data_IF_022418971064
#
_entry.id   IF_022418971064
#
_cell.length_a   1.000
_cell.length_b   1.000
_cell.length_c   1.000
_cell.angle_alpha   90.00
_cell.angle_beta   90.00
_cell.angle_gamma   90.00
#
_symmetry.space_group_name_H-M   'P 1'
#
loop_
_entity.id
_entity.type
_entity.pdbx_description
1 polymer ?
#
# COMPACT_ATOMS: atom_id res chain seq x y z
N UNK A 1 -5.98 16.94 22.41
CA UNK A 1 -5.58 16.62 22.17
C UNK A 1 -5.61 17.11 20.31
N UNK A 2 -4.63 17.43 19.51
CA UNK A 2 -4.28 17.79 18.37
C UNK A 2 -5.07 17.10 17.26
N UNK A 3 -5.06 17.90 15.69
CA UNK A 3 -5.40 16.77 14.85
C UNK A 3 -4.08 16.61 14.30
N UNK A 4 -4.35 14.60 14.07
CA UNK A 4 -2.79 14.48 13.17
C UNK A 4 -2.99 14.73 12.01
N UNK A 5 -1.93 15.12 11.34
CA UNK A 5 -2.36 15.56 9.70
C UNK A 5 -0.94 15.02 9.10
N UNK A 6 -1.31 14.84 7.79
CA UNK A 6 -0.09 14.35 7.14
C UNK A 6 -0.26 14.12 5.09
N UNK A 7 0.67 14.35 4.80
CA UNK A 7 0.31 14.31 3.41
C UNK A 7 0.70 13.13 2.18
N UNK A 8 0.16 12.82 1.13
CA UNK A 8 0.61 11.40 0.42
C UNK A 8 2.20 11.48 0.32
N UNK A 9 2.59 12.24 -0.35
CA UNK A 9 3.98 12.27 -0.17
C UNK A 9 4.61 11.84 1.04
N UNK A 10 4.36 12.49 2.25
CA UNK A 10 4.81 12.29 3.40
C UNK A 10 4.77 10.93 4.16
N UNK A 11 3.58 10.19 3.69
CA UNK A 11 3.30 8.81 4.05
C UNK A 11 4.28 7.98 2.91
N UNK A 12 3.96 8.60 1.69
CA UNK A 12 5.04 7.74 0.65
C UNK A 12 6.11 7.59 1.27
N UNK A 13 7.22 8.29 1.32
CA UNK A 13 8.33 8.38 1.89
C UNK A 13 8.77 7.73 3.58
N UNK A 14 7.29 7.69 4.18
CA UNK A 14 7.71 6.44 5.41
C UNK A 14 7.47 5.20 5.30
N UNK A 15 6.38 5.28 4.28
CA UNK A 15 6.12 3.68 3.14
C UNK A 15 7.61 2.88 2.80
N UNK A 16 8.18 3.90 2.02
CA UNK A 16 9.54 3.38 1.47
C UNK A 16 10.72 3.63 2.79
N UNK A 17 10.72 4.23 3.84
CA UNK A 17 11.46 3.97 4.47
C UNK A 17 11.42 2.58 5.24
N UNK A 18 9.82 2.32 5.52
CA UNK A 18 9.51 0.92 5.95
C UNK A 18 10.26 -0.23 5.00
N UNK A 19 10.20 -0.01 3.59
CA UNK A 19 10.96 -1.05 3.08
C UNK A 19 12.51 -1.20 3.07
N UNK A 20 12.99 0.28 3.34
CA UNK A 20 14.25 0.38 3.42
C UNK A 20 15.11 -0.25 4.73
N UNK A 21 13.86 0.64 5.73
CA UNK A 21 14.16 -0.68 7.27
C UNK A 21 14.05 -1.94 7.20
N UNK A 22 13.40 -3.21 6.25
CA UNK A 22 13.31 -4.36 5.86
C UNK A 22 14.72 -4.71 5.44
N UNK A 23 14.74 -4.13 4.14
CA UNK A 23 16.31 -4.45 3.65
C UNK A 23 17.30 -4.05 4.26
N UNK A 24 17.55 -3.36 5.47
CA UNK A 24 18.69 -3.29 6.33
C UNK A 24 18.82 -4.36 7.75
N UNK A 25 17.09 -4.43 8.00
CA UNK A 25 17.13 -5.31 9.14
C UNK A 25 16.17 -6.93 8.45
N UNK A 26 16.70 -7.48 7.91
CA UNK A 26 15.93 -8.58 7.28
C UNK A 26 14.99 -9.43 8.42
N UNK A 27 15.09 -9.61 9.55
CA UNK A 27 14.60 -10.43 10.28
C UNK A 27 13.36 -9.21 10.93
N UNK A 28 13.40 -8.24 11.57
CA UNK A 28 12.72 -7.50 12.07
C UNK A 28 11.98 -6.65 10.97
N UNK A 29 12.45 -6.14 9.58
CA UNK A 29 11.96 -5.63 8.68
C UNK A 29 11.13 -6.75 8.34
N UNK A 30 11.33 -8.47 7.68
CA UNK A 30 10.83 -9.32 7.25
C UNK A 30 9.65 -9.27 8.09
N UNK A 31 9.03 -9.45 9.47
CA UNK A 31 8.77 -9.48 10.48
C UNK A 31 7.09 -8.68 9.68
N UNK A 32 7.95 -7.19 9.97
CA UNK A 32 7.10 -5.97 9.65
C UNK A 32 6.22 -6.22 8.26
N UNK A 33 7.15 -6.07 6.96
CA UNK A 33 6.22 -6.31 5.98
C UNK A 33 5.16 -7.79 5.91
N UNK A 34 5.72 -8.58 6.84
CA UNK A 34 4.64 -9.38 6.41
C UNK A 34 3.76 -9.54 7.25
N UNK A 35 3.05 -8.89 8.34
CA UNK A 35 2.05 -8.40 9.49
C UNK A 35 1.45 -8.02 8.50
N UNK A 36 2.23 -6.14 7.54
CA UNK A 36 1.68 -5.70 6.62
C UNK A 36 0.99 -6.68 5.47
N UNK A 37 1.27 -7.77 5.21
CA UNK A 37 1.02 -8.13 3.75
C UNK A 37 -0.11 -9.42 4.23
N UNK A 38 -0.30 -9.07 5.25
CA UNK A 38 -1.54 -10.58 5.88
C UNK A 38 -2.48 -9.80 6.94
N UNK A 39 -2.80 -8.32 6.73
CA UNK A 39 -3.49 -7.44 7.27
C UNK A 39 -5.31 -8.74 7.26
N UNK A 40 -6.08 -7.79 7.94
CA UNK A 40 -7.66 -9.21 7.75
C UNK A 40 -8.39 -8.35 7.09
N UNK A 41 -8.03 -6.77 6.40
CA UNK A 41 -8.83 -6.24 5.20
C UNK A 41 -8.35 -5.89 4.01
N UNK A 42 -8.53 -6.68 3.36
CA UNK A 42 -8.40 -6.34 1.92
C UNK A 42 -9.18 -5.49 1.08
N UNK A 43 -9.35 -4.97 1.41
CA UNK A 43 -10.23 -3.31 0.89
C UNK A 43 -9.09 -2.55 0.36
N UNK A 44 -9.16 -1.26 -0.25
CA UNK A 44 -8.52 -0.39 -0.80
C UNK A 44 -7.53 -0.73 -1.56
N UNK A 45 -5.93 -0.82 -1.42
CA UNK A 45 -5.32 -0.86 -2.45
C UNK A 45 -5.11 -2.54 -3.29
N UNK A 46 -5.30 -3.23 -2.64
CA UNK A 46 -5.63 -4.96 -3.07
C UNK A 46 -6.91 -5.28 -3.75
N UNK A 47 -7.91 -4.32 -3.62
CA UNK A 47 -9.18 -4.81 -3.49
C UNK A 47 -9.42 -5.35 -4.70
N UNK A 48 -9.13 -4.63 -6.24
CA UNK A 48 -9.24 -5.04 -7.14
C UNK A 48 -7.66 -5.43 -8.08
N UNK A 49 -6.97 -5.98 -7.47
CA UNK A 49 -5.21 -6.28 -7.91
C UNK A 49 -5.35 -7.86 -7.82
N UNK A 50 -4.64 -8.43 -8.44
CA UNK A 50 -4.53 -10.25 -8.49
C UNK A 50 -4.07 -10.38 -6.98
N UNK A 51 -5.13 -11.14 -6.54
CA UNK A 51 -4.92 -12.14 -5.25
C UNK A 51 -3.75 -13.20 -4.91
N UNK A 52 -2.32 -13.07 -6.02
CA UNK A 52 -1.54 -13.55 -5.67
C UNK A 52 -0.37 -12.23 -5.58
N UNK A 53 -0.55 -10.89 -5.24
CA UNK A 53 0.25 -10.30 -5.14
C UNK A 53 0.32 -10.02 -3.82
N UNK A 54 1.74 -9.65 -3.52
CA UNK A 54 1.88 -9.02 -1.83
C UNK A 54 1.59 -8.15 -2.15
N UNK A 55 0.84 -7.28 -1.05
CA UNK A 55 0.65 -5.68 -0.94
C UNK A 55 0.95 -5.23 0.74
N UNK A 56 1.95 -5.69 1.08
CA UNK A 56 2.00 -4.94 2.65
C UNK A 56 1.30 -3.18 2.52
N UNK A 57 0.21 -3.58 3.03
CA UNK A 57 -0.75 -1.91 3.53
C UNK A 57 -0.89 -1.64 4.54
N UNK A 58 -1.72 -0.73 5.15
CA UNK A 58 -1.60 0.02 6.45
C UNK A 58 -3.11 0.93 5.65
N UNK A 59 -4.54 0.57 5.89
CA UNK A 59 -5.67 0.90 5.71
C UNK A 59 -6.20 2.07 6.66
N UNK A 60 -7.16 3.52 7.04
CA UNK A 60 -7.42 4.06 7.60
C UNK A 60 -8.82 4.82 7.16
N UNK A 61 -9.56 4.57 8.15
CA UNK A 61 -10.69 5.03 8.24
C UNK A 61 -11.40 5.82 9.68
N UNK A 62 -11.98 6.88 8.74
CA UNK A 62 -13.42 7.91 10.05
C UNK A 62 -14.53 8.36 9.40
N UNK A 63 -15.70 8.82 9.51
CA UNK A 63 -16.89 9.63 9.26
C UNK A 63 -15.51 10.75 7.89
N UNK A 64 -16.03 10.58 6.90
CA UNK A 64 -16.14 11.26 5.58
C UNK A 64 -14.52 10.91 4.94
N UNK A 65 -13.40 10.04 5.50
CA UNK A 65 -12.55 9.75 5.38
C UNK A 65 -11.75 8.40 5.14
N UNK A 66 -11.19 7.79 3.97
CA UNK A 66 -10.35 6.54 3.69
C UNK A 66 -9.30 6.78 3.32
N UNK A 67 -8.56 6.25 3.97
CA UNK A 67 -7.03 5.99 3.22
C UNK A 67 -6.72 4.95 3.37
N UNK A 68 -5.84 4.32 2.62
CA UNK A 68 -4.57 3.39 2.30
C UNK A 68 -2.83 3.78 1.59
N UNK A 69 -2.16 3.73 2.73
CA UNK A 69 -1.03 3.32 2.19
C UNK A 69 0.26 1.89 1.93
N UNK A 70 0.32 1.63 1.00
CA UNK A 70 1.51 0.08 0.99
C UNK A 70 2.39 -0.08 0.19
N UNK A 71 3.15 -1.33 -0.41
CA UNK A 71 3.85 -1.50 -1.65
C UNK A 71 3.19 -2.42 -2.03
N UNK A 72 2.85 -2.18 -3.69
CA UNK A 72 2.57 -3.23 -4.09
C UNK A 72 4.12 -4.05 -5.22
N UNK A 73 4.20 -5.13 -4.86
CA UNK A 73 5.10 -5.96 -4.88
C UNK A 73 4.73 -6.90 -6.29
N UNK A 74 4.63 -5.80 -7.93
CA UNK A 74 4.57 -6.51 -8.85
C UNK A 74 5.81 -6.73 -9.82
N UNK A 75 6.03 -7.01 -10.70
CA UNK A 75 7.20 -7.22 -11.65
C UNK A 75 8.21 -6.22 -11.35
N UNK A 76 7.76 -4.51 -10.95
CA UNK A 76 8.42 -3.45 -10.99
C UNK A 76 7.33 -2.68 -9.56
N UNK A 77 8.11 -3.41 -8.46
CA UNK A 77 7.59 -2.65 -6.97
C UNK A 77 7.58 -1.15 -7.14
N UNK A 78 6.14 -0.55 -6.59
CA UNK A 78 6.05 0.47 -6.54
C UNK A 78 4.90 0.89 -4.72
N UNK A 79 5.41 2.25 -4.47
CA UNK A 79 4.89 2.58 -3.43
C UNK A 79 3.65 3.58 -3.92
N UNK A 80 2.35 2.87 -3.39
CA UNK A 80 0.99 3.89 -3.44
C UNK A 80 0.42 4.41 -2.07
N UNK A 81 -0.06 5.68 -2.31
CA UNK A 81 -0.64 6.36 -1.20
C UNK A 81 -1.59 6.71 -1.78
N UNK A 82 -2.67 6.89 -1.00
CA UNK A 82 -4.30 6.84 -1.52
C UNK A 82 -5.00 7.48 -0.38
N UNK A 83 -5.07 9.13 -0.10
CA UNK A 83 -5.68 9.63 0.93
C UNK A 83 -7.05 10.39 0.44
N UNK A 84 -8.24 10.55 1.29
CA UNK A 84 -9.24 10.63 0.36
C UNK A 84 -10.23 11.37 1.33
N UNK A 85 -10.73 12.09 1.29
CA UNK A 85 -11.73 12.97 2.42
C UNK A 85 -12.83 13.67 1.33
N UNK A 86 -14.36 13.63 2.00
CA UNK A 86 -15.55 14.39 1.61
C UNK A 86 -15.91 13.11 1.06
N UNK A 87 -15.49 11.32 1.57
CA UNK A 87 -16.47 10.47 0.89
C UNK A 87 -17.50 10.02 1.48
N UNK A 88 -18.76 9.76 0.74
CA UNK A 88 -19.97 9.38 1.44
C UNK A 88 -20.03 8.27 2.47
N UNK A 89 -19.36 7.07 2.27
CA UNK A 89 -19.26 6.20 3.40
C UNK A 89 -17.79 5.39 3.07
N UNK A 90 -17.66 4.39 3.94
CA UNK A 90 -16.34 4.03 4.06
C UNK A 90 -16.29 2.98 3.19
N UNK A 91 -17.32 2.08 2.97
CA UNK A 91 -17.11 1.75 1.57
C UNK A 91 -16.83 1.99 0.19
N UNK A 92 -17.88 2.86 -0.08
CA UNK A 92 -17.74 3.57 -1.24
C UNK A 92 -15.79 4.14 -1.37
N UNK A 93 -15.34 4.66 -0.27
CA UNK A 93 -14.20 5.50 0.26
C UNK A 93 -13.02 4.14 -0.49
N UNK A 94 -13.05 2.86 0.11
CA UNK A 94 -12.60 2.22 -0.47
C UNK A 94 -12.47 1.71 -1.67
N UNK A 95 -13.78 1.25 -2.15
CA UNK A 95 -14.01 1.02 -3.82
C UNK A 95 -13.39 1.77 -4.57
N UNK A 96 -13.38 3.27 -4.51
CA UNK A 96 -12.51 4.03 -4.98
C UNK A 96 -10.94 4.17 -5.14
N UNK A 97 -10.41 3.65 -3.89
CA UNK A 97 -9.10 3.49 -3.65
C UNK A 97 -8.65 2.31 -4.54
N UNK A 98 -9.97 1.36 -4.76
CA UNK A 98 -9.22 -0.10 -4.92
C UNK A 98 -9.27 0.27 -6.62
N UNK A 99 -10.12 1.23 -7.27
CA UNK A 99 -10.55 1.47 -8.79
C UNK A 99 -9.11 2.62 -8.63
N UNK A 100 -8.30 3.36 -8.19
CA UNK A 100 -7.05 3.86 -8.73
C UNK A 100 -6.05 3.27 -8.68
N UNK A 101 -6.11 2.40 -7.41
CA UNK A 101 -5.28 1.09 -7.78
C UNK A 101 -5.18 0.26 -8.07
N UNK A 102 -6.08 -0.35 -9.20
CA UNK A 102 -6.01 -0.41 -10.30
C UNK A 102 -5.40 -0.06 -11.66
N UNK A 103 -6.23 0.84 -12.24
CA UNK A 103 -5.23 1.91 -13.09
C UNK A 103 -3.57 2.51 -12.96
N UNK A 104 -3.56 1.97 -11.75
CA UNK A 104 -1.84 2.78 -11.71
C UNK A 104 -1.27 1.17 -11.96
N UNK A 105 -1.71 0.07 -11.31
CA UNK A 105 -1.63 -1.32 -11.56
C UNK A 105 -1.29 -1.27 -12.84
N UNK A 106 -2.11 -1.48 -13.82
CA UNK A 106 -2.51 -1.64 -15.36
C UNK A 106 -1.10 -0.56 -15.81
N UNK A 107 -1.03 0.38 -15.59
CA UNK A 107 -0.08 1.93 -16.18
C UNK A 107 1.33 0.83 -15.97
N UNK A 108 1.47 0.35 -14.35
CA UNK A 108 2.92 -0.01 -13.94
C UNK A 108 3.27 -1.64 -15.05
N UNK A 109 2.40 -2.34 -15.35
CA UNK A 109 2.68 -3.41 -16.07
C UNK A 109 3.06 -2.99 -17.36
N UNK A 110 2.95 -1.77 -18.33
CA UNK A 110 3.21 -1.80 -19.18
C UNK A 110 4.91 -1.14 -19.11
N UNK A 111 5.55 -1.21 -18.23
CA UNK A 111 6.33 -0.46 -17.84
C UNK A 111 7.39 -1.87 -17.72
N UNK A 112 8.83 -1.52 -18.15
CA UNK A 112 10.29 -2.33 -17.70
C UNK A 112 9.91 -3.15 -16.63
N UNK A 113 10.00 -4.65 -16.72
CA UNK A 113 10.12 -4.85 -15.11
C UNK A 113 11.64 -4.50 -14.41
N UNK A 114 11.79 -4.15 -13.37
CA UNK A 114 12.76 -3.71 -12.51
C UNK A 114 13.80 -4.66 -12.58
N UNK A 115 15.18 -4.34 -12.32
CA UNK A 115 16.10 -5.56 -12.48
C UNK A 115 16.54 -5.33 -11.03
N UNK A 116 16.85 -6.73 -10.82
CA UNK A 116 17.56 -7.19 -9.11
C UNK A 116 16.62 -6.80 -8.10
N UNK A 117 15.56 -6.98 -8.66
CA UNK A 117 14.29 -7.07 -7.32
C UNK A 117 14.54 -8.19 -6.31
N UNK A 118 14.64 -8.20 -5.41
CA UNK A 118 14.87 -8.93 -4.06
C UNK A 118 13.48 -8.38 -3.56
N UNK A 119 12.47 -9.52 -3.59
CA UNK A 119 11.18 -9.55 -3.03
C UNK A 119 11.83 -10.07 -1.22
N UNK A 120 11.25 -9.31 -0.21
CA UNK A 120 11.42 -9.39 1.04
C UNK A 120 10.42 -11.44 0.94
N UNK A 121 11.83 -12.14 1.95
CA UNK A 121 10.43 -13.48 2.09
C UNK A 121 9.51 -13.12 3.22
N UNK A 122 8.51 -13.50 2.54
CA UNK A 122 6.80 -13.72 3.36
C UNK A 122 6.59 -14.92 3.26
N UNK A 123 6.47 -15.38 4.40
CA UNK A 123 5.76 -16.77 4.94
C UNK A 123 4.46 -16.65 4.32
#
# INVERSE_FOLDING_TARGET
FGSASTTARDMGAFVEEVYRFAERNPEQGGRLINDLAHTVYHVGLPGELPSKLVIPHKEGSIIGVATDAGIVFSRRPYVLVVLSEGVPDEDTGFQNIAKISRIIYDHQQKLPAAKNLKLPDIE
#
